data_IF_667099075503
#
_entry.id   IF_667099075503
#
_cell.length_a   1.000
_cell.length_b   1.000
_cell.length_c   1.000
_cell.angle_alpha   90.00
_cell.angle_beta   90.00
_cell.angle_gamma   90.00
#
_symmetry.space_group_name_H-M   'P 1'
#
loop_
_entity.id
_entity.type
_entity.pdbx_description
1 polymer ?
#
# COMPACT_ATOMS: atom_id res chain seq x y z
N UNK A 1 -18.31 2.04 17.76
CA UNK A 1 -17.96 3.17 18.48
C UNK A 1 -18.13 4.64 18.81
N UNK A 2 -18.42 5.01 19.82
CA UNK A 2 -18.65 6.59 19.98
C UNK A 2 -17.70 7.54 18.85
N UNK A 3 -18.31 8.66 18.75
CA UNK A 3 -17.61 9.51 17.82
C UNK A 3 -16.19 10.15 19.09
N UNK A 4 -14.73 10.09 18.59
CA UNK A 4 -14.20 11.46 19.48
C UNK A 4 -13.84 12.00 18.96
N UNK A 5 -13.48 13.41 19.91
CA UNK A 5 -12.88 14.31 19.50
C UNK A 5 -11.26 14.23 19.14
N UNK A 6 -10.78 14.49 18.17
CA UNK A 6 -9.39 14.39 17.49
C UNK A 6 -8.91 15.03 16.73
N UNK A 7 -8.15 16.50 17.69
CA UNK A 7 -7.30 17.02 17.35
C UNK A 7 -8.10 18.39 16.15
N UNK A 8 -9.59 18.76 16.73
CA UNK A 8 -10.26 19.71 16.42
C UNK A 8 -11.40 19.02 15.42
N UNK A 9 -11.75 17.54 15.08
CA UNK A 9 -12.76 17.16 14.53
C UNK A 9 -13.46 15.91 15.31
N UNK A 10 -14.16 15.41 14.51
CA UNK A 10 -14.73 14.18 15.86
C UNK A 10 -14.45 12.58 14.37
N UNK A 11 -14.13 11.70 14.81
CA UNK A 11 -13.37 10.60 14.29
C UNK A 11 -13.68 8.88 15.15
N UNK A 12 -13.84 8.19 14.40
CA UNK A 12 -13.75 6.93 15.42
C UNK A 12 -12.29 6.81 15.47
N UNK A 13 -12.63 5.44 16.76
CA UNK A 13 -11.41 5.56 17.29
C UNK A 13 -10.39 4.48 16.57
N UNK A 14 -10.80 4.03 15.72
CA UNK A 14 -9.96 3.15 14.56
C UNK A 14 -9.47 4.38 13.42
N UNK A 15 -10.01 5.10 13.13
CA UNK A 15 -9.73 6.15 11.96
C UNK A 15 -8.76 7.00 12.78
N UNK A 16 -8.57 7.16 14.00
CA UNK A 16 -7.56 7.91 15.06
C UNK A 16 -6.50 7.10 14.86
N UNK A 17 -6.42 5.30 14.85
CA UNK A 17 -5.17 4.40 15.04
C UNK A 17 -4.48 4.59 13.62
N UNK A 18 -5.05 4.54 12.86
CA UNK A 18 -4.74 4.33 11.00
C UNK A 18 -4.01 5.55 10.78
N UNK A 19 -4.44 7.46 11.18
CA UNK A 19 -3.37 8.35 11.16
C UNK A 19 -2.48 8.40 11.77
N UNK A 20 -2.82 7.96 12.95
CA UNK A 20 -1.44 7.88 14.00
C UNK A 20 -0.24 7.38 13.36
N UNK A 21 -0.86 5.92 12.90
CA UNK A 21 0.57 5.08 12.76
C UNK A 21 1.19 5.53 10.91
N UNK A 22 0.07 5.89 10.07
CA UNK A 22 0.84 7.04 9.15
C UNK A 22 1.77 7.77 9.42
N UNK A 23 1.22 8.51 10.42
CA UNK A 23 2.07 10.01 10.71
C UNK A 23 3.26 9.44 11.36
N UNK A 24 3.58 8.15 11.85
CA UNK A 24 4.68 7.50 12.59
C UNK A 24 5.20 6.69 11.25
N UNK A 25 4.66 6.75 10.40
CA UNK A 25 5.77 6.02 8.86
C UNK A 25 5.94 7.47 7.90
N UNK A 26 5.64 8.68 8.03
CA UNK A 26 5.91 9.87 7.79
C UNK A 26 6.63 10.64 8.54
N UNK A 27 6.91 10.47 9.77
CA UNK A 27 7.52 10.79 11.02
C UNK A 27 7.38 12.18 11.40
N UNK A 28 6.06 13.06 10.71
CA UNK A 28 5.53 13.99 10.99
C UNK A 28 3.99 14.32 11.75
N UNK A 29 3.35 14.99 11.78
CA UNK A 29 1.69 15.07 12.16
C UNK A 29 1.30 15.81 10.93
N UNK A 30 -0.33 15.20 10.38
CA UNK A 30 -1.13 15.59 9.34
C UNK A 30 -2.31 16.73 10.10
N UNK A 31 -2.32 17.57 9.42
CA UNK A 31 -3.37 19.08 10.26
C UNK A 31 -4.66 18.32 9.69
N UNK A 32 -5.66 17.62 10.02
CA UNK A 32 -6.90 17.18 9.70
C UNK A 32 -7.93 18.62 10.05
N UNK A 33 -8.08 18.70 8.58
CA UNK A 33 -9.42 20.06 8.25
C UNK A 33 -11.10 19.74 8.34
N UNK A 34 -11.11 18.16 8.04
CA UNK A 34 -12.72 17.47 8.08
C UNK A 34 -12.33 16.12 8.74
N UNK A 35 -12.94 16.51 9.58
CA UNK A 35 -13.29 14.50 10.22
C UNK A 35 -14.62 14.37 9.82
N UNK A 36 -14.90 12.77 10.28
CA UNK A 36 -15.95 11.92 10.54
C UNK A 36 -17.21 12.41 10.94
N UNK A 37 -18.21 11.50 10.78
CA UNK A 37 -19.56 12.64 11.37
C UNK A 37 -20.11 13.54 11.37
N UNK A 38 -19.26 14.24 10.43
CA UNK A 38 -19.67 15.96 10.06
C UNK A 38 -20.79 16.09 8.85
N UNK A 39 -21.65 15.30 9.16
CA UNK A 39 -22.63 15.90 8.77
C UNK A 39 -23.45 17.37 7.64
N UNK A 40 -23.64 17.25 6.70
CA UNK A 40 -23.98 19.08 6.40
C UNK A 40 -23.27 20.20 6.96
N UNK A 41 -21.59 19.89 6.79
CA UNK A 41 -20.73 20.78 7.12
C UNK A 41 -20.22 21.71 5.07
N UNK A 42 -20.99 20.88 4.71
CA UNK A 42 -20.62 21.65 3.06
C UNK A 42 -21.55 20.21 1.92
N UNK A 43 -22.27 21.18 1.08
CA UNK A 43 -23.15 20.59 0.87
C UNK A 43 -22.58 19.63 -0.60
N UNK A 44 -21.92 19.55 -1.21
CA UNK A 44 -20.80 18.82 -2.07
C UNK A 44 -20.20 17.95 -1.26
N UNK A 45 -20.16 17.73 0.01
CA UNK A 45 -19.50 16.10 0.35
C UNK A 45 -20.19 15.59 1.79
N UNK A 46 -21.06 16.22 1.96
CA UNK A 46 -22.31 15.92 3.25
C UNK A 46 -22.48 14.19 3.27
N UNK A 47 -22.77 13.88 2.32
CA UNK A 47 -22.55 12.10 1.99
C UNK A 47 -21.68 11.20 2.48
N UNK A 48 -20.70 11.55 2.34
CA UNK A 48 -19.07 10.95 2.40
C UNK A 48 -18.84 11.02 3.75
N UNK A 49 -19.08 12.60 4.67
CA UNK A 49 -18.77 12.30 6.31
C UNK A 49 -19.75 12.23 6.83
N UNK A 50 -20.99 11.79 6.47
CA UNK A 50 -22.19 11.84 7.53
C UNK A 50 -21.35 10.20 8.55
N UNK A 51 -20.66 9.62 7.99
CA UNK A 51 -19.94 8.05 9.25
C UNK A 51 -18.56 8.27 9.21
N UNK A 52 -17.97 7.39 9.78
CA UNK A 52 -17.36 7.22 10.37
C UNK A 52 -16.35 6.77 9.15
N UNK A 53 -14.80 6.71 9.42
CA UNK A 53 -13.78 6.25 8.00
C UNK A 53 -13.45 7.43 7.08
N UNK A 54 -13.87 8.67 7.11
CA UNK A 54 -13.56 9.68 6.66
C UNK A 54 -13.02 10.60 7.02
N UNK A 55 -11.79 11.33 5.80
CA UNK A 55 -11.53 12.73 6.91
C UNK A 55 -10.45 13.18 5.63
N UNK A 56 -10.64 14.62 5.62
CA UNK A 56 -9.78 15.50 4.78
C UNK A 56 -8.94 15.96 5.23
N UNK A 57 -7.05 16.25 4.72
CA UNK A 57 -6.18 16.21 5.28
C UNK A 57 -5.59 17.63 4.70
N UNK A 58 -5.13 18.60 5.40
CA UNK A 58 -4.66 19.83 4.40
C UNK A 58 -3.33 19.28 3.28
N UNK A 59 -3.23 19.68 2.40
CA UNK A 59 -2.06 19.47 1.36
C UNK A 59 -1.36 20.66 1.68
N UNK A 60 -1.74 22.09 1.21
CA UNK A 60 -1.45 23.59 1.01
C UNK A 60 -0.26 23.49 1.46
N UNK A 61 0.36 22.83 2.61
CA UNK A 61 1.54 23.35 3.63
C UNK A 61 2.26 22.21 3.04
N UNK A 62 2.21 21.49 1.97
CA UNK A 62 3.31 20.09 1.88
C UNK A 62 3.57 20.26 -0.10
N UNK A 63 4.58 20.40 -0.63
CA UNK A 63 5.65 19.65 -1.23
C UNK A 63 4.73 18.60 -2.16
N UNK A 64 5.26 18.56 -3.65
CA UNK A 64 4.33 17.31 -4.48
C UNK A 64 4.66 15.78 -4.02
N UNK A 65 6.51 16.30 -3.86
CA UNK A 65 6.84 14.89 -3.19
C UNK A 65 6.24 14.20 -1.47
N UNK A 66 5.83 15.30 -1.09
CA UNK A 66 4.92 14.90 0.36
C UNK A 66 3.99 14.68 0.59
N UNK A 67 3.01 15.35 -0.81
CA UNK A 67 1.54 14.70 -0.93
C UNK A 67 1.52 13.56 -1.18
N UNK A 68 2.42 12.98 -2.90
CA UNK A 68 2.37 11.88 -3.10
C UNK A 68 3.23 10.68 -1.79
N UNK A 69 4.15 11.21 -0.59
CA UNK A 69 4.45 10.11 0.25
C UNK A 69 3.75 10.42 1.31
N UNK A 70 2.58 11.04 1.64
CA UNK A 70 1.59 11.08 2.63
C UNK A 70 0.29 10.11 1.98
N UNK A 71 0.14 10.33 0.51
CA UNK A 71 -1.08 9.06 -0.07
C UNK A 71 -0.78 7.80 0.06
N UNK A 72 0.75 7.81 -0.54
CA UNK A 72 1.59 6.50 -0.21
C UNK A 72 1.29 5.46 1.16
N UNK A 73 1.76 6.23 2.67
CA UNK A 73 1.54 5.90 3.53
C UNK A 73 -0.05 5.77 4.68
N UNK A 74 -0.66 6.82 3.94
CA UNK A 74 -2.07 6.66 4.14
C UNK A 74 -2.63 5.37 3.51
N UNK A 75 -2.44 4.81 2.04
CA UNK A 75 -3.16 3.82 1.68
C UNK A 75 -2.12 2.59 2.27
N UNK A 76 -0.67 2.55 2.81
CA UNK A 76 -0.43 1.37 3.26
C UNK A 76 -1.05 0.69 4.61
N UNK A 77 -1.55 1.95 5.60
CA UNK A 77 -2.31 1.32 6.24
C UNK A 77 -3.83 1.63 6.21
N UNK A 78 -4.18 1.01 5.27
CA UNK A 78 -5.69 0.58 5.04
C UNK A 78 -6.93 2.12 4.13
N UNK A 79 -5.98 3.20 3.95
CA UNK A 79 -6.92 4.27 3.47
C UNK A 79 -7.31 4.30 1.97
N UNK A 80 -8.02 4.40 1.56
CA UNK A 80 -8.38 4.55 0.22
C UNK A 80 -8.49 6.39 -0.14
N UNK A 81 -7.11 6.42 -0.67
CA UNK A 81 -6.76 8.35 -0.60
C UNK A 81 -6.41 8.74 -1.72
N UNK A 82 -7.18 10.19 -1.79
CA UNK A 82 -6.50 11.05 -3.28
C UNK A 82 -6.55 12.36 -2.84
N UNK A 83 -5.53 12.97 -3.70
CA UNK A 83 -5.06 14.23 -3.45
C UNK A 83 -6.68 15.01 -4.66
N UNK A 84 -7.66 15.99 -4.20
CA UNK A 84 -8.10 16.92 -4.73
C UNK A 84 -8.00 17.78 -5.34
N UNK A 85 -8.24 18.22 -6.33
CA UNK A 85 -7.54 19.63 -7.15
C UNK A 85 -8.80 20.35 -7.25
N UNK A 86 -8.44 21.77 -8.08
CA UNK A 86 -9.35 22.49 -7.83
C UNK A 86 -9.70 21.94 -9.60
N UNK A 87 -9.22 21.38 -10.58
CA UNK A 87 -9.93 20.96 -11.95
C UNK A 87 -10.97 19.97 -11.32
N UNK A 88 -10.98 19.51 -10.44
CA UNK A 88 -11.94 18.43 -9.64
C UNK A 88 -12.80 19.15 -9.08
N UNK A 89 -12.83 20.36 -8.96
CA UNK A 89 -13.80 21.25 -8.03
C UNK A 89 -13.60 21.58 -6.76
N UNK A 90 -12.46 20.93 -6.55
CA UNK A 90 -12.81 20.68 -4.63
C UNK A 90 -11.16 22.32 -5.04
N UNK A 91 -10.96 22.67 -3.10
CA UNK A 91 -9.98 23.64 -2.38
C UNK A 91 -8.89 21.91 -2.36
N UNK A 92 -7.62 22.23 -2.29
CA UNK A 92 -6.66 21.35 -2.35
C UNK A 92 -6.93 20.83 -1.44
N UNK A 93 -7.01 19.36 -1.34
CA UNK A 93 -6.71 18.54 0.08
C UNK A 93 -7.20 17.10 -0.43
N UNK A 94 -6.32 16.26 0.95
CA UNK A 94 -5.79 15.09 0.53
C UNK A 94 -7.44 14.57 0.89
N UNK A 95 -7.99 13.59 0.47
CA UNK A 95 -9.01 12.98 1.02
C UNK A 95 -9.05 11.60 1.11
N UNK A 96 -9.61 11.10 2.53
CA UNK A 96 -9.23 9.67 2.38
C UNK A 96 -10.51 8.94 3.29
N UNK A 97 -10.68 7.59 3.34
CA UNK A 97 -11.60 6.76 3.54
C UNK A 97 -10.99 5.44 3.99
N UNK A 98 -11.30 5.60 4.98
CA UNK A 98 -11.18 3.36 5.91
C UNK A 98 -11.50 2.59 5.24
N UNK A 99 -10.81 1.86 4.46
CA UNK A 99 -11.55 0.71 4.21
C UNK A 99 -11.48 -0.26 5.16
N UNK A 100 -12.89 -0.59 4.93
CA UNK A 100 -13.76 -1.86 6.16
C UNK A 100 -13.89 -1.01 7.24
N UNK A 101 -14.32 0.17 7.53
CA UNK A 101 -14.68 0.32 8.89
C UNK A 101 -16.45 0.78 8.34
N UNK A 102 -16.88 -0.28 9.79
CA UNK A 102 -18.22 -0.29 9.88
C UNK A 102 -19.35 0.26 9.61
N UNK A 103 -18.54 1.65 10.09
CA UNK A 103 -19.39 3.21 10.31
C UNK A 103 -19.73 3.77 8.88
N UNK A 104 -18.85 3.32 7.92
CA UNK A 104 -18.92 4.21 6.47
C UNK A 104 -20.50 4.68 6.59
N UNK A 105 -20.50 5.92 6.11
CA UNK A 105 -21.78 6.46 5.42
C UNK A 105 -21.89 5.66 3.87
N UNK A 106 -22.91 5.63 2.96
CA UNK A 106 -23.12 5.28 2.04
C UNK A 106 -22.12 5.68 1.25
N UNK A 107 -22.37 6.89 0.96
CA UNK A 107 -21.28 7.74 0.04
C UNK A 107 -19.81 6.88 -0.07
N UNK A 108 -19.69 7.02 1.51
CA UNK A 108 -18.15 6.59 1.80
C UNK A 108 -17.56 4.99 1.05
N UNK A 109 -18.33 4.25 1.40
CA UNK A 109 -18.34 2.89 0.81
C UNK A 109 -18.47 3.46 -0.01
N UNK A 110 -19.60 3.83 -0.92
CA UNK A 110 -19.42 3.57 -2.56
C UNK A 110 -17.80 4.42 -3.38
N UNK A 111 -17.20 5.13 -2.85
CA UNK A 111 -15.72 5.65 -2.74
C UNK A 111 -15.22 4.79 -2.48
N UNK A 112 -14.69 3.66 -1.48
CA UNK A 112 -14.51 2.56 -1.86
C UNK A 112 -14.21 1.96 -2.70
N UNK A 113 -15.56 1.28 -3.02
CA UNK A 113 -15.71 0.52 -4.08
C UNK A 113 -15.05 0.73 -5.20
N UNK A 114 -15.01 2.11 -5.70
CA UNK A 114 -14.23 2.51 -6.68
C UNK A 114 -12.94 2.35 -6.58
N UNK A 115 -12.49 2.60 -5.53
CA UNK A 115 -11.02 3.06 -4.92
C UNK A 115 -10.58 1.13 -5.85
N UNK A 116 -11.12 0.45 -5.28
CA UNK A 116 -11.03 -1.28 -5.36
C UNK A 116 -10.74 -1.40 -6.78
N UNK A 117 -11.85 -0.78 -7.74
CA UNK A 117 -11.75 -0.89 -9.05
C UNK A 117 -11.02 0.09 -9.74
N UNK A 118 -10.51 0.96 -9.48
CA UNK A 118 -8.96 1.38 -10.10
C UNK A 118 -9.97 2.94 -9.91
N UNK A 119 -10.55 3.46 -9.56
CA UNK A 119 -11.57 4.87 -9.88
C UNK A 119 -10.97 6.06 -8.94
N UNK A 120 -11.51 7.51 -8.94
CA UNK A 120 -10.64 8.52 -8.45
C UNK A 120 -11.82 8.65 -6.86
N UNK A 121 -12.98 7.60 -7.27
CA UNK A 121 -14.05 8.03 -5.88
C UNK A 121 -15.13 8.96 -6.74
N UNK A 122 -15.13 9.48 -7.39
CA UNK A 122 -16.19 10.50 -8.19
C UNK A 122 -17.02 10.11 -8.70
N UNK A 123 -18.05 11.13 -8.91
CA UNK A 123 -18.94 10.15 -9.75
C UNK A 123 -18.59 9.99 -11.11
N UNK A 124 -17.92 11.07 -11.33
CA UNK A 124 -17.32 11.19 -13.00
C UNK A 124 -16.81 9.42 -13.34
N UNK A 125 -16.69 8.55 -12.74
CA UNK A 125 -15.71 7.24 -12.38
C UNK A 125 -14.72 7.47 -13.15
N UNK A 126 -13.69 8.52 -13.44
CA UNK A 126 -12.37 8.90 -13.45
C UNK A 126 -11.23 8.12 -13.10
N UNK A 127 -10.50 7.80 -13.68
CA UNK A 127 -9.14 6.75 -13.00
C UNK A 127 -8.82 7.49 -12.14
N UNK A 128 -8.25 6.60 -11.22
CA UNK A 128 -7.54 6.87 -9.89
C UNK A 128 -6.14 7.22 -10.38
N UNK A 129 -5.64 8.84 -9.85
CA UNK A 129 -4.92 9.64 -10.37
C UNK A 129 -3.47 9.31 -9.16
N UNK A 130 -3.94 8.75 -7.94
CA UNK A 130 -2.72 8.76 -6.80
C UNK A 130 -2.12 7.97 -7.08
N UNK A 131 -0.72 7.33 -5.89
CA UNK A 131 -0.13 6.34 -6.08
C UNK A 131 -0.88 4.76 -6.57
N UNK A 132 -0.03 4.39 -7.61
CA UNK A 132 -0.52 2.91 -7.43
C UNK A 132 -0.13 1.37 -6.74
N UNK A 133 -1.34 0.83 -6.27
CA UNK A 133 -1.63 -0.24 -5.55
C UNK A 133 -2.24 0.07 -4.00
N UNK A 134 -2.94 -0.68 -3.28
CA UNK A 134 -2.88 -0.78 -1.95
C UNK A 134 -4.20 -0.83 -1.67
N UNK A 135 -5.31 -1.23 -3.20
CA UNK A 135 -6.40 -1.92 -3.29
C UNK A 135 -6.97 -2.45 -2.28
N UNK A 136 -6.57 -3.21 -1.88
CA UNK A 136 -6.86 -4.17 -1.19
C UNK A 136 -6.61 -4.48 0.37
N UNK A 137 -5.73 -3.22 0.73
CA UNK A 137 -5.14 -3.10 2.41
C UNK A 137 -6.41 -2.90 2.95
N UNK A 138 -6.42 -3.78 3.67
CA UNK A 138 -7.26 -2.96 4.86
C UNK A 138 -6.43 -2.19 6.12
N UNK A 139 -6.78 -1.64 7.31
CA UNK A 139 -6.07 -1.33 8.61
C UNK A 139 -5.96 -2.94 9.39
N UNK A 140 -6.88 -3.84 8.90
CA UNK A 140 -6.05 -5.19 9.82
C UNK A 140 -5.19 -6.18 9.06
N UNK A 141 -5.11 -5.87 7.96
CA UNK A 141 -4.24 -6.39 7.11
C UNK A 141 -2.96 -6.17 7.01
N UNK A 142 -2.53 -4.57 7.40
CA UNK A 142 -1.56 -4.02 7.75
C UNK A 142 -1.24 -4.04 9.11
N UNK A 143 -1.84 -4.30 10.08
CA UNK A 143 -1.54 -5.06 11.60
C UNK A 143 -0.96 -5.96 11.61
N UNK A 144 -1.76 -6.96 10.30
CA UNK A 144 -1.03 -8.70 10.61
C UNK A 144 0.34 -8.57 9.82
N UNK A 145 0.53 -7.75 8.79
CA UNK A 145 1.81 -7.58 8.31
C UNK A 145 2.54 -7.59 9.32
N UNK A 146 2.41 -5.96 9.82
CA UNK A 146 2.99 -5.37 10.78
C UNK A 146 3.49 -6.19 11.91
N UNK A 147 2.69 -6.89 12.71
CA UNK A 147 2.95 -8.03 13.78
C UNK A 147 3.72 -9.06 13.46
N UNK A 148 3.37 -9.81 12.37
CA UNK A 148 4.16 -10.94 11.89
C UNK A 148 5.93 -10.46 11.52
N UNK A 149 5.87 -9.20 10.96
CA UNK A 149 7.11 -8.79 10.62
C UNK A 149 7.74 -8.29 11.88
N UNK A 150 7.43 -7.82 12.99
CA UNK A 150 8.01 -8.55 14.52
C UNK A 150 8.35 -9.59 15.19
N UNK A 151 7.44 -10.47 14.72
CA UNK A 151 7.88 -12.13 15.17
C UNK A 151 9.42 -12.53 14.48
N UNK A 152 9.02 -12.15 13.31
CA UNK A 152 10.13 -12.69 12.28
C UNK A 152 11.29 -12.31 12.35
N UNK A 153 11.64 -11.03 13.44
CA UNK A 153 12.66 -10.31 13.50
C UNK A 153 13.96 -11.14 14.59
N UNK A 154 13.30 -11.90 14.81
CA UNK A 154 13.85 -12.95 16.00
C UNK A 154 14.49 -14.14 15.56
N UNK A 155 14.36 -14.44 14.44
CA UNK A 155 14.46 -16.10 14.01
C UNK A 155 15.72 -16.27 13.39
N UNK A 156 16.97 -17.51 13.47
CA UNK A 156 17.90 -17.41 12.95
C UNK A 156 18.07 -17.52 11.54
N UNK A 157 19.11 -16.98 10.95
CA UNK A 157 19.22 -17.02 9.64
C UNK A 157 19.31 -18.71 8.94
N UNK A 158 18.56 -19.43 8.64
CA UNK A 158 19.32 -20.80 7.84
C UNK A 158 18.79 -20.78 6.39
N UNK A 159 19.81 -20.73 5.49
CA UNK A 159 19.13 -20.99 4.09
C UNK A 159 20.43 -21.15 2.88
N UNK A 160 21.05 -22.74 2.84
CA UNK A 160 21.43 -22.94 1.73
C UNK A 160 20.08 -23.63 1.02
N UNK A 161 19.60 -22.98 0.04
CA UNK A 161 18.30 -23.53 -1.03
C UNK A 161 18.85 -24.14 -1.86
N UNK A 162 19.31 -25.30 -2.11
CA UNK A 162 20.11 -26.48 -3.32
C UNK A 162 18.69 -26.69 -3.84
N UNK A 163 19.36 -26.40 -5.04
CA UNK A 163 18.00 -27.77 -5.72
C UNK A 163 16.50 -26.99 -5.91
N UNK A 164 16.31 -25.34 -6.04
CA UNK A 164 14.93 -24.81 -6.21
C UNK A 164 15.40 -23.87 -7.48
N UNK A 165 14.12 -24.51 -8.75
CA UNK A 165 13.77 -23.93 -9.60
C UNK A 165 13.38 -22.50 -9.84
N UNK A 166 13.40 -21.90 -10.18
CA UNK A 166 12.34 -20.29 -10.65
C UNK A 166 12.72 -19.86 -12.27
N UNK A 167 11.33 -19.65 -12.43
CA UNK A 167 11.00 -19.32 -13.89
C UNK A 167 11.23 -17.57 -14.16
N UNK A 168 11.62 -17.15 -14.45
CA UNK A 168 11.63 -15.95 -15.41
C UNK A 168 10.49 -15.35 -15.61
N UNK A 169 9.76 -16.08 -16.45
CA UNK A 169 8.26 -16.02 -17.02
C UNK A 169 7.45 -15.68 -15.46
N UNK A 170 7.47 -16.61 -14.83
CA UNK A 170 6.89 -16.73 -13.31
C UNK A 170 6.93 -15.18 -12.24
N UNK A 171 8.20 -14.84 -12.51
CA UNK A 171 8.80 -13.53 -11.54
C UNK A 171 8.45 -12.52 -12.44
N UNK A 172 8.27 -12.48 -13.37
CA UNK A 172 7.74 -11.08 -14.32
C UNK A 172 6.38 -10.71 -14.66
N UNK A 173 5.37 -12.19 -14.37
CA UNK A 173 4.23 -11.95 -14.05
C UNK A 173 4.23 -11.32 -13.20
N UNK A 174 4.69 -11.99 -11.85
CA UNK A 174 4.27 -11.31 -10.67
C UNK A 174 4.68 -10.10 -10.39
N UNK A 175 6.05 -9.41 -11.18
CA UNK A 175 6.38 -7.85 -11.12
C UNK A 175 5.33 -7.42 -12.15
N UNK A 176 4.53 -8.00 -13.68
CA UNK A 176 3.36 -7.30 -14.51
C UNK A 176 2.05 -7.16 -13.70
N UNK A 177 2.05 -7.74 -11.91
CA UNK A 177 0.28 -7.82 -11.37
C UNK A 177 0.00 -8.79 -12.00
N UNK A 178 0.57 -9.86 -13.11
CA UNK A 178 -0.63 -10.43 -13.29
C UNK A 178 -1.13 -11.61 -12.84
N UNK A 179 -2.50 -12.10 -13.13
CA UNK A 179 -2.53 -13.36 -12.54
C UNK A 179 -1.64 -14.39 -12.98
N UNK A 180 -1.12 -15.33 -11.71
CA UNK A 180 0.25 -16.19 -11.41
C UNK A 180 -0.81 -17.47 -10.85
N UNK A 181 -0.41 -18.85 -11.72
CA UNK A 181 -1.12 -20.08 -11.28
C UNK A 181 -0.29 -20.35 -9.53
N UNK A 182 -1.07 -21.40 -8.92
CA UNK A 182 -0.07 -21.91 -7.92
C UNK A 182 1.05 -22.06 -7.90
N UNK A 183 1.52 -22.98 -8.85
CA UNK A 183 3.13 -23.18 -9.36
C UNK A 183 3.85 -21.48 -9.61
N UNK A 184 3.22 -20.96 -10.33
CA UNK A 184 4.31 -19.50 -11.12
C UNK A 184 4.22 -18.67 -9.38
N UNK A 185 3.31 -18.79 -8.56
CA UNK A 185 3.01 -17.84 -7.60
C UNK A 185 4.43 -18.49 -6.59
N UNK A 186 4.05 -19.86 -6.12
CA UNK A 186 5.67 -20.43 -5.70
C UNK A 186 6.84 -20.10 -5.42
N UNK A 187 7.50 -19.87 -7.57
CA UNK A 187 8.37 -19.23 -8.02
C UNK A 187 8.58 -17.51 -7.65
N UNK A 188 7.45 -16.76 -7.87
CA UNK A 188 7.58 -15.58 -7.09
C UNK A 188 7.69 -15.30 -5.66
N UNK A 189 7.31 -16.34 -5.05
CA UNK A 189 7.30 -16.64 -3.68
C UNK A 189 9.02 -16.41 -3.00
N UNK A 190 9.72 -17.64 -4.07
CA UNK A 190 11.30 -18.08 -3.60
C UNK A 190 11.73 -16.45 -3.87
N UNK A 191 11.48 -15.94 -5.14
CA UNK A 191 12.45 -14.94 -5.18
C UNK A 191 12.40 -13.92 -3.87
N UNK A 192 11.07 -13.64 -3.88
CA UNK A 192 10.54 -12.57 -2.56
C UNK A 192 11.62 -13.13 -1.37
N UNK A 193 11.13 -14.79 -1.03
CA UNK A 193 12.09 -14.70 0.22
C UNK A 193 13.21 -14.58 0.04
N UNK A 194 14.13 -15.12 -1.27
CA UNK A 194 15.35 -14.59 -1.77
C UNK A 194 16.19 -12.79 -1.48
N UNK A 195 15.39 -12.46 -1.54
CA UNK A 195 14.96 -10.25 -1.36
C UNK A 195 15.00 -10.11 -0.12
N UNK A 196 14.52 -10.81 0.55
CA UNK A 196 14.04 -10.64 2.08
C UNK A 196 15.48 -11.22 3.20
N UNK A 197 15.00 -12.88 3.27
CA UNK A 197 16.04 -13.14 4.24
C UNK A 197 17.40 -14.38 3.36
N UNK A 198 17.68 -14.08 1.61
CA UNK A 198 18.60 -14.32 1.25
C UNK A 198 20.09 -13.47 1.32
N UNK A 199 19.67 -12.26 0.81
CA UNK A 199 20.36 -11.18 0.77
C UNK A 199 19.93 -10.18 1.77
N UNK A 200 19.05 -9.72 2.43
CA UNK A 200 18.21 -9.20 3.27
C UNK A 200 18.05 -7.31 2.60
N UNK A 201 17.64 -7.46 1.19
CA UNK A 201 17.37 -6.21 1.12
C UNK A 201 16.17 -5.62 1.20
N UNK A 202 15.35 -6.30 1.22
CA UNK A 202 13.59 -5.85 1.60
C UNK A 202 13.40 -5.86 3.27
N UNK A 203 12.64 -5.09 3.46
CA UNK A 203 12.04 -5.16 5.05
C UNK A 203 11.09 -6.57 4.89
N UNK A 204 11.00 -6.95 5.97
CA UNK A 204 9.76 -8.02 6.38
C UNK A 204 8.62 -7.64 5.76
N UNK A 205 7.95 -6.60 6.34
CA UNK A 205 6.97 -6.15 5.81
C UNK A 205 6.65 -6.21 3.89
N UNK A 206 7.68 -5.34 3.41
CA UNK A 206 7.42 -5.78 2.14
C UNK A 206 6.92 -7.00 1.47
N UNK A 207 7.94 -8.25 2.10
CA UNK A 207 7.71 -9.38 1.73
C UNK A 207 6.26 -9.81 2.59
N UNK A 208 6.07 -9.88 3.64
CA UNK A 208 4.77 -9.72 3.79
C UNK A 208 2.83 -9.34 3.02
N UNK A 209 3.71 -7.99 2.87
CA UNK A 209 2.75 -6.80 1.88
C UNK A 209 2.59 -7.70 0.43
N UNK A 210 3.56 -8.37 0.03
CA UNK A 210 3.31 -8.97 -1.35
C UNK A 210 2.61 -10.37 -1.10
N UNK A 211 2.94 -11.01 -0.02
CA UNK A 211 2.49 -12.17 0.18
C UNK A 211 0.71 -11.92 0.05
N UNK A 212 0.42 -10.91 0.81
CA UNK A 212 -1.20 -11.02 1.00
C UNK A 212 -2.24 -10.16 0.52
N UNK A 213 -1.20 -9.49 -0.64
CA UNK A 213 -2.02 -8.74 -1.38
C UNK A 213 -1.67 -8.94 -3.21
N UNK A 214 -0.37 -9.80 -3.52
CA UNK A 214 -0.05 -9.71 -4.68
C UNK A 214 -0.04 -8.73 -5.75
N UNK A 215 0.48 -7.28 -5.10
CA UNK A 215 0.26 -6.24 -5.98
C UNK A 215 1.85 -6.23 -6.11
N UNK A 216 1.90 -6.00 -7.33
CA UNK A 216 2.81 -5.97 -8.34
C UNK A 216 4.04 -4.80 -8.03
N UNK A 217 3.74 -3.77 -7.53
CA UNK A 217 4.93 -2.66 -6.80
C UNK A 217 5.70 -2.79 -5.18
N UNK A 218 5.25 -4.30 -4.68
CA UNK A 218 5.95 -4.56 -3.52
C UNK A 218 7.49 -5.73 -4.48
N UNK A 219 6.56 -6.70 -5.11
CA UNK A 219 7.27 -7.03 -6.24
C UNK A 219 8.81 -6.69 -6.66
N UNK A 220 7.77 -5.44 -7.62
CA UNK A 220 8.97 -4.92 -8.34
C UNK A 220 9.76 -3.44 -7.58
N UNK A 221 9.82 -3.64 -6.31
CA UNK A 221 10.80 -2.80 -4.91
C UNK A 221 11.46 -3.45 -5.05
N UNK A 222 11.38 -5.12 -4.67
CA UNK A 222 11.94 -6.24 -4.27
C UNK A 222 12.46 -6.09 -5.51
N UNK A 223 12.51 -6.38 -6.40
CA UNK A 223 13.39 -6.72 -7.76
C UNK A 223 14.92 -5.16 -7.81
N UNK A 224 13.80 -3.96 -7.43
CA UNK A 224 15.12 -2.69 -7.62
C UNK A 224 15.86 -2.96 -6.58
N UNK A 225 15.53 -3.47 -4.99
CA UNK A 225 16.96 -3.80 -4.07
C UNK A 225 17.69 -4.96 -4.50
N UNK A 226 17.38 -6.07 -4.88
CA UNK A 226 18.12 -6.64 -5.97
C UNK A 226 19.36 -6.07 -6.63
N UNK A 227 18.88 -5.82 -7.64
CA UNK A 227 18.94 -4.95 -8.47
C UNK A 227 20.25 -4.01 -8.01
N UNK A 228 19.86 -2.91 -7.04
CA UNK A 228 20.54 -2.75 -6.48
C UNK A 228 21.80 -3.12 -5.85
N UNK A 229 21.89 -3.76 -4.92
CA UNK A 229 22.40 -5.02 -4.47
C UNK A 229 23.68 -5.57 -5.22
N UNK A 230 23.34 -5.92 -6.69
CA UNK A 230 24.36 -6.42 -7.29
C UNK A 230 24.56 -5.24 -8.32
N UNK A 231 24.27 -4.20 -8.16
CA UNK A 231 24.71 -2.78 -8.79
C UNK A 231 24.27 -3.47 -10.33
N UNK A 232 23.16 -3.41 -10.52
CA UNK A 232 22.57 -4.40 -11.94
C UNK A 232 22.06 -2.56 -12.10
N UNK A 233 21.13 -2.27 -13.24
CA UNK A 233 20.10 -1.56 -13.76
C UNK A 233 18.85 -1.38 -13.63
N UNK A 234 18.18 -0.48 -12.06
CA UNK A 234 17.38 -0.73 -11.51
C UNK A 234 15.88 -0.23 -12.07
N UNK A 235 15.30 -1.13 -12.89
CA UNK A 235 14.53 -1.27 -14.14
C UNK A 235 13.49 -1.53 -13.21
N UNK A 236 13.37 -2.74 -12.67
CA UNK A 236 12.37 -3.62 -12.06
C UNK A 236 12.05 -4.55 -12.58
N UNK A 237 12.38 -4.74 -13.99
CA UNK A 237 12.27 -6.14 -14.63
C UNK A 237 13.40 -6.93 -14.16
N UNK A 238 12.66 -8.22 -13.79
CA UNK A 238 13.46 -8.93 -12.97
C UNK A 238 13.93 -10.52 -14.06
N UNK A 239 14.00 -9.56 -15.62
CA UNK A 239 14.81 -10.32 -16.84
C UNK A 239 16.14 -11.47 -16.10
N UNK A 240 16.33 -11.90 -17.76
CA UNK A 240 17.90 -13.10 -17.15
C UNK A 240 18.80 -12.65 -15.91
N UNK A 241 19.17 -11.20 -16.85
CA UNK A 241 20.45 -10.82 -15.95
C UNK A 241 20.30 -10.44 -14.20
N UNK A 242 18.64 -9.67 -13.90
CA UNK A 242 18.53 -10.09 -12.56
C UNK A 242 18.70 -11.16 -11.86
N UNK A 243 17.74 -12.39 -12.96
CA UNK A 243 17.39 -13.45 -12.17
C UNK A 243 18.73 -14.52 -12.06
N UNK A 244 19.80 -14.45 -13.16
CA UNK A 244 20.71 -15.06 -13.31
C UNK A 244 21.68 -14.60 -11.58
N UNK A 245 21.52 -13.89 -11.55
CA UNK A 245 22.06 -13.35 -10.12
C UNK A 245 22.00 -14.10 -8.79
N UNK A 246 20.65 -15.28 -9.07
CA UNK A 246 20.67 -15.90 -8.10
C UNK A 246 21.01 -17.55 -8.31
N UNK A 247 21.69 -17.88 -9.32
CA UNK A 247 22.56 -19.01 -9.65
C UNK A 247 23.85 -19.05 -8.56
N UNK A 248 24.63 -17.83 -8.17
CA UNK A 248 24.94 -17.72 -7.31
C UNK A 248 24.97 -18.11 -5.70
N UNK A 249 23.48 -18.47 -5.94
CA UNK A 249 23.13 -18.77 -4.06
C UNK A 249 22.25 -20.10 -4.66
N UNK A 250 22.86 -21.12 -5.50
CA UNK A 250 22.30 -22.55 -5.62
C UNK A 250 20.99 -22.87 -6.39
N UNK A 251 20.27 -21.58 -6.66
CA UNK A 251 18.99 -21.91 -7.68
C UNK A 251 19.25 -22.11 -9.37
N UNK A 252 18.37 -23.15 -9.85
CA UNK A 252 18.52 -22.79 -11.51
C UNK A 252 17.52 -22.59 -11.93
N UNK A 253 17.86 -21.40 -12.50
CA UNK A 253 16.82 -20.57 -13.51
C UNK A 253 16.33 -20.78 -14.51
N UNK A 254 15.15 -20.80 -15.15
CA UNK A 254 14.07 -21.66 -16.01
C UNK A 254 13.84 -20.38 -17.20
N UNK A 255 13.22 -20.83 -18.09
CA UNK A 255 12.35 -19.48 -18.36
C UNK A 255 11.18 -19.22 -18.19
#
# INVERSE_FOLDING_TARGET
MPALAFRGVEMNQRSIDMLEEAERLLGFKLKIVQGSFNGGAVEASADVHDGGGAADIRSRTLNDAQVHRVLVELRRVGWAAWLRTRTQGFDPHIHAVAIGDTELSPGAARQVKRYKNGLNGLASGGKDDGPPGFRAMTWEKYQEIRDEARAVHGMPTAFPVQDVTISITSVRMAAAGEPISHTRAKDAEQFMAFAFKGIEVIPVTTFMAWRKTREARFFVFAVKRVQAHFKLRQDGDPGPITMGTLEQFGYTITD
#
